data_IF_514703212592
#
_entry.id   IF_514703212592
#
_cell.length_a   1.000
_cell.length_b   1.000
_cell.length_c   1.000
_cell.angle_alpha   90.00
_cell.angle_beta   90.00
_cell.angle_gamma   90.00
#
_symmetry.space_group_name_H-M   'P 1'
#
loop_
_entity.id
_entity.type
_entity.pdbx_description
1 polymer ?
#
# COMPACT_ATOMS: atom_id res chain seq x y z
N UNK A 1 -4.59 9.18 9.34
CA UNK A 1 -3.88 9.23 10.91
C UNK A 1 -4.50 10.01 11.41
N UNK A 2 -4.98 10.99 11.32
CA UNK A 2 -5.17 12.72 12.30
C UNK A 2 -6.51 12.06 13.10
N UNK A 3 -7.60 11.68 11.97
CA UNK A 3 -9.09 11.42 12.26
C UNK A 3 -8.94 9.94 13.79
N UNK A 4 -8.33 8.90 13.51
CA UNK A 4 -7.69 8.28 14.94
C UNK A 4 -8.00 8.89 16.15
N UNK A 5 -6.74 9.87 16.11
CA UNK A 5 -6.20 10.47 17.50
C UNK A 5 -7.02 11.55 17.89
N UNK A 6 -8.06 12.02 16.78
CA UNK A 6 -9.33 13.00 17.18
C UNK A 6 -9.91 12.05 18.01
N UNK A 7 -10.16 10.87 18.13
CA UNK A 7 -11.31 10.34 18.66
C UNK A 7 -10.68 9.92 20.09
N UNK A 8 -9.24 8.87 20.27
CA UNK A 8 -8.83 8.30 21.12
C UNK A 8 -7.86 8.97 22.10
N UNK A 9 -7.16 10.12 20.88
CA UNK A 9 -5.61 10.74 21.86
C UNK A 9 -5.84 12.26 21.41
N UNK A 10 -6.51 13.10 21.42
CA UNK A 10 -5.95 14.50 20.37
C UNK A 10 -5.31 15.66 21.14
N UNK A 11 -4.69 14.75 22.34
CA UNK A 11 -3.53 15.53 22.93
C UNK A 11 -2.24 15.48 21.66
N UNK A 12 -1.75 14.14 21.22
CA UNK A 12 -0.82 13.61 20.64
C UNK A 12 -0.90 14.08 18.79
N UNK A 13 -1.89 15.18 18.88
CA UNK A 13 -2.57 15.26 17.22
C UNK A 13 -1.34 16.51 16.43
N UNK A 14 -0.06 16.83 17.52
CA UNK A 14 1.07 17.86 17.18
C UNK A 14 2.24 17.09 16.87
N UNK A 15 2.09 15.70 17.03
CA UNK A 15 3.11 14.90 17.13
C UNK A 15 2.89 14.19 16.03
N UNK A 16 1.84 14.40 15.33
CA UNK A 16 1.54 13.55 13.90
C UNK A 16 2.29 13.86 12.79
N UNK A 17 2.29 15.30 12.13
CA UNK A 17 3.22 15.40 11.24
C UNK A 17 5.12 14.84 11.32
N UNK A 18 5.66 15.20 12.71
CA UNK A 18 6.96 14.59 12.91
C UNK A 18 6.85 12.85 12.66
N UNK A 19 6.01 11.76 12.98
CA UNK A 19 5.81 10.70 12.44
C UNK A 19 5.39 10.72 11.24
N UNK A 20 4.90 11.04 10.65
CA UNK A 20 3.93 10.83 9.00
C UNK A 20 5.83 11.35 8.23
N UNK A 21 6.37 12.04 8.53
CA UNK A 21 7.30 12.40 7.86
C UNK A 21 8.70 11.32 8.00
N UNK A 22 8.18 9.85 8.68
CA UNK A 22 9.31 9.27 8.87
C UNK A 22 8.62 7.95 7.90
N UNK A 23 7.43 7.90 7.09
CA UNK A 23 7.04 7.21 5.97
C UNK A 23 7.08 8.03 4.52
N UNK A 24 7.61 7.13 3.93
CA UNK A 24 7.96 7.22 2.31
C UNK A 24 6.78 7.28 1.31
N UNK A 25 5.86 8.77 1.04
CA UNK A 25 5.16 8.43 0.54
C UNK A 25 4.92 8.76 -1.02
N UNK A 26 4.57 7.93 -2.01
CA UNK A 26 4.84 7.90 -3.41
C UNK A 26 3.49 8.53 -4.02
N UNK A 27 3.80 8.73 -4.98
CA UNK A 27 2.56 9.87 -5.71
C UNK A 27 1.75 8.60 -6.67
N UNK A 28 0.60 8.83 -6.53
CA UNK A 28 0.00 8.36 -7.71
C UNK A 28 -0.18 8.82 -9.11
N UNK A 29 1.13 8.72 -9.86
CA UNK A 29 1.40 9.08 -10.79
C UNK A 29 0.92 8.87 -12.11
N UNK A 30 1.57 8.97 -13.48
CA UNK A 30 0.83 8.15 -14.77
C UNK A 30 1.34 7.12 -15.21
N UNK A 31 2.69 6.83 -14.61
CA UNK A 31 2.84 5.19 -14.79
C UNK A 31 2.27 4.41 -13.78
N UNK A 32 2.00 4.79 -12.46
CA UNK A 32 0.94 4.41 -11.40
C UNK A 32 -0.36 4.05 -12.01
N UNK A 33 -1.01 5.01 -12.18
CA UNK A 33 -2.32 4.66 -13.39
C UNK A 33 -1.95 3.97 -14.12
N UNK A 34 -1.37 4.04 -15.46
CA UNK A 34 -1.21 2.97 -16.45
C UNK A 34 -1.23 1.88 -16.19
N UNK A 35 -0.45 1.66 -15.34
CA UNK A 35 -0.28 0.42 -14.57
C UNK A 35 -1.29 -0.47 -14.08
N UNK A 36 -1.43 0.79 -13.61
CA UNK A 36 -3.17 0.14 -12.42
C UNK A 36 -4.24 -0.56 -13.76
N UNK A 37 -4.24 0.16 -14.57
CA UNK A 37 -5.60 0.59 -15.59
C UNK A 37 -5.50 -0.99 -16.28
N UNK A 38 -3.77 -1.30 -16.72
CA UNK A 38 -3.70 -2.12 -17.58
C UNK A 38 -4.08 -3.78 -17.11
N UNK A 39 -3.75 -4.08 -15.46
CA UNK A 39 -4.31 -5.26 -14.82
C UNK A 39 -5.45 -6.23 -15.62
N UNK A 40 -5.72 -6.72 -15.96
CA UNK A 40 -6.95 -8.03 -16.61
C UNK A 40 -7.52 -8.33 -15.47
N UNK A 41 -7.19 -8.71 -13.95
CA UNK A 41 -8.15 -9.33 -12.84
C UNK A 41 -9.36 -8.06 -12.81
N UNK A 42 -10.62 -8.65 -13.17
CA UNK A 42 -11.94 -7.83 -13.40
C UNK A 42 -12.61 -8.02 -11.94
N UNK A 43 -11.72 -8.49 -10.55
CA UNK A 43 -12.19 -8.34 -9.07
C UNK A 43 -10.97 -7.85 -8.85
N UNK A 44 -9.96 -7.49 -8.95
CA UNK A 44 -9.43 -6.48 -8.99
C UNK A 44 -9.80 -5.16 -8.45
N UNK A 45 -9.81 -4.52 -6.92
CA UNK A 45 -10.91 -3.49 -6.83
C UNK A 45 -9.30 -2.25 -6.95
N UNK A 46 -9.69 -1.14 -7.42
CA UNK A 46 -9.45 -0.19 -8.12
C UNK A 46 -8.08 0.63 -6.71
N UNK A 47 -8.10 0.62 -5.39
CA UNK A 47 -7.12 0.85 -4.66
C UNK A 47 -6.17 -0.48 -4.62
N UNK A 48 -6.84 -1.62 -4.47
CA UNK A 48 -5.58 -2.87 -4.72
C UNK A 48 -5.00 -2.95 -5.81
N UNK A 49 -5.11 -2.29 -7.02
CA UNK A 49 -5.06 -1.80 -8.51
C UNK A 49 -3.62 -1.11 -8.15
N UNK A 50 -4.00 0.14 -7.44
CA UNK A 50 -2.75 0.96 -7.54
C UNK A 50 -1.66 0.46 -6.25
N UNK A 51 -1.99 0.06 -5.42
CA UNK A 51 -1.11 -0.56 -4.49
C UNK A 51 -0.15 -1.22 -5.52
N UNK A 52 -0.87 -2.24 -5.88
CA UNK A 52 0.10 -3.27 -6.95
C UNK A 52 1.24 -2.64 -8.00
N UNK A 53 0.34 -1.46 -8.48
CA UNK A 53 1.13 -0.79 -9.90
C UNK A 53 2.15 -0.31 -9.24
N UNK A 54 2.23 0.57 -8.02
CA UNK A 54 3.41 0.88 -7.54
C UNK A 54 4.22 0.37 -6.79
N UNK A 55 3.70 -0.72 -6.34
CA UNK A 55 4.72 -1.67 -5.68
C UNK A 55 5.54 -2.37 -6.75
N UNK A 56 5.11 -2.91 -8.28
CA UNK A 56 5.23 -3.98 -9.41
C UNK A 56 6.11 -2.74 -9.55
N UNK A 57 5.71 -1.80 -10.73
CA UNK A 57 6.07 -1.24 -11.74
C UNK A 57 7.56 -0.05 -10.88
N UNK A 58 7.15 0.49 -9.85
CA UNK A 58 8.01 1.52 -9.38
C UNK A 58 9.20 0.88 -8.54
N UNK A 59 8.73 0.03 -7.64
CA UNK A 59 9.79 -0.37 -6.60
C UNK A 59 10.67 -2.01 -7.17
N UNK A 60 9.57 -2.60 -7.78
CA UNK A 60 10.08 -3.76 -8.43
C UNK A 60 11.01 -4.72 -7.52
N UNK A 61 12.17 -4.99 -7.79
CA UNK A 61 13.15 -6.47 -7.37
C UNK A 61 13.84 -5.21 -6.06
N UNK A 62 13.91 -3.63 -6.11
CA UNK A 62 14.04 -3.36 -4.87
C UNK A 62 12.89 -2.87 -3.62
N UNK A 63 11.88 -3.44 -4.05
CA UNK A 63 10.86 -3.87 -2.95
C UNK A 63 11.17 -5.21 -1.97
N UNK A 64 11.52 -4.82 -0.87
CA UNK A 64 11.80 -5.76 0.64
C UNK A 64 10.70 -6.22 0.66
N UNK A 65 9.79 -6.01 0.64
CA UNK A 65 8.34 -6.45 1.47
C UNK A 65 7.10 -5.83 1.36
N UNK A 66 6.32 -6.60 0.47
CA UNK A 66 4.47 -6.00 0.14
C UNK A 66 3.60 -6.54 1.31
N UNK A 67 3.48 -5.21 2.42
CA UNK A 67 2.83 -6.00 3.69
C UNK A 67 1.17 -5.19 3.46
N UNK A 68 0.49 -6.44 3.58
CA UNK A 68 -1.25 -6.54 3.68
C UNK A 68 -1.98 -7.41 4.48
N UNK A 69 -2.85 -6.65 5.33
CA UNK A 69 -3.85 -7.82 6.07
C UNK A 69 -4.66 -8.43 5.09
N UNK A 70 -4.89 -7.83 4.43
CA UNK A 70 -6.01 -8.29 3.26
C UNK A 70 -5.72 -9.27 2.59
N UNK A 71 -6.30 -10.54 2.58
CA UNK A 71 -5.80 -11.69 1.73
C UNK A 71 -6.17 -11.81 0.13
N UNK A 72 -6.62 -11.17 -0.01
CA UNK A 72 -7.06 -10.89 -1.34
C UNK A 72 -6.03 -10.22 -2.19
N UNK A 73 -5.53 -9.13 -1.79
CA UNK A 73 -4.43 -8.30 -2.35
C UNK A 73 -3.41 -8.84 -1.73
N UNK A 74 -2.72 -9.72 -0.63
CA UNK A 74 -1.81 -10.54 -0.30
C UNK A 74 -1.78 -11.79 -1.72
N UNK A 75 -2.81 -12.21 -1.76
CA UNK A 75 -2.69 -13.61 -3.13
C UNK A 75 -2.62 -12.54 -4.46
N UNK A 76 -3.37 -11.62 -4.62
CA UNK A 76 -2.86 -11.03 -5.68
C UNK A 76 -1.67 -10.09 -5.80
N UNK A 77 -0.58 -9.64 -4.70
CA UNK A 77 0.88 -9.23 -5.26
C UNK A 77 1.68 -10.79 -4.90
N UNK A 78 1.36 -11.66 -3.77
CA UNK A 78 2.22 -12.80 -4.39
C UNK A 78 1.97 -13.50 -6.15
N UNK A 79 0.83 -13.80 -6.75
CA UNK A 79 0.83 -13.96 -8.23
C UNK A 79 1.54 -13.02 -9.24
N UNK A 80 1.70 -11.43 -8.77
CA UNK A 80 2.87 -11.09 -9.55
C UNK A 80 4.23 -11.17 -9.17
N UNK A 81 4.47 -12.14 -8.31
CA UNK A 81 6.27 -12.52 -7.59
C UNK A 81 6.12 -11.27 -7.12
N UNK A 82 5.72 -10.43 -6.29
CA UNK A 82 6.26 -9.63 -5.04
C UNK A 82 6.26 -10.27 -3.67
N UNK A 83 7.63 -9.89 -3.06
CA UNK A 83 7.88 -10.14 -2.07
C UNK A 83 6.86 -10.05 -0.89
N UNK A 84 5.51 -10.86 -0.26
CA UNK A 84 4.33 -10.53 0.22
C UNK A 84 4.57 -10.57 1.93
N UNK A 85 4.30 -10.16 2.86
CA UNK A 85 4.35 -10.14 3.96
C UNK A 85 2.38 -9.96 4.99
N UNK A 86 2.18 -10.87 5.32
CA UNK A 86 0.87 -11.17 6.03
C UNK A 86 0.78 -10.59 7.31
N UNK A 87 0.90 -9.34 8.28
CA UNK A 87 0.96 -9.72 9.58
C UNK A 87 -0.25 -10.44 10.44
N UNK A 88 0.00 -10.89 11.58
CA UNK A 88 -1.13 -11.61 12.06
C UNK A 88 -1.47 -13.07 11.57
N UNK A 89 -0.77 -13.13 10.24
CA UNK A 89 -0.35 -14.98 9.77
C UNK A 89 0.09 -15.36 10.44
N UNK A 90 -0.34 -16.38 11.44
CA UNK A 90 0.22 -17.87 11.99
C UNK A 90 0.70 -18.70 11.14
#
# INVERSE_FOLDING_TARGET
MPRALRRCAPELMGSVPAVMKRIGVYDIDEVVRATAAAYQDVMLRSLDSIHLATAHAIFGPHLTAFVTYDRRLHEAAAALGLPTEQPGAV
#
